data_IF_211395605573
#
_entry.id   IF_211395605573
#
_cell.length_a   1.000
_cell.length_b   1.000
_cell.length_c   1.000
_cell.angle_alpha   90.00
_cell.angle_beta   90.00
_cell.angle_gamma   90.00
#
_symmetry.space_group_name_H-M   'P 1'
#
loop_
_entity.id
_entity.type
_entity.pdbx_description
1 polymer ?
#
# COMPACT_ATOMS: atom_id res chain seq x y z
N UNK A 1 68.14 24.37 20.41
CA UNK A 1 67.40 25.50 19.33
C UNK A 1 66.05 24.87 20.43
N UNK A 2 65.51 25.88 21.03
CA UNK A 2 63.90 25.95 21.30
C UNK A 2 62.96 26.75 20.75
N UNK A 3 62.93 26.70 19.14
CA UNK A 3 61.90 27.59 18.69
C UNK A 3 60.50 27.20 19.21
N UNK A 4 59.49 28.18 19.46
CA UNK A 4 58.13 27.77 19.21
C UNK A 4 57.73 28.79 17.82
N UNK A 5 57.16 27.77 16.48
CA UNK A 5 56.53 28.41 15.89
C UNK A 5 55.13 28.61 15.92
N UNK A 6 54.97 29.85 15.69
CA UNK A 6 53.31 30.27 15.53
C UNK A 6 52.76 30.18 14.24
N UNK A 7 51.69 29.78 14.07
CA UNK A 7 50.74 29.13 13.24
C UNK A 7 49.59 30.46 12.72
N UNK A 8 49.45 31.38 12.25
CA UNK A 8 48.48 31.85 12.58
C UNK A 8 47.02 31.79 11.53
N UNK A 9 47.00 30.76 11.04
CA UNK A 9 45.84 29.84 10.60
C UNK A 9 45.10 29.45 11.48
N UNK A 10 43.93 29.84 11.30
CA UNK A 10 42.52 29.77 12.18
C UNK A 10 42.32 27.78 12.12
N UNK A 11 42.67 27.22 13.05
CA UNK A 11 42.48 25.36 13.18
C UNK A 11 40.82 25.52 14.09
N UNK A 12 40.17 25.20 12.88
CA UNK A 12 38.62 25.16 13.31
C UNK A 12 38.69 23.13 13.66
N UNK A 13 38.07 22.90 14.42
CA UNK A 13 37.46 21.96 15.47
C UNK A 13 35.74 21.94 14.74
N UNK A 14 35.52 21.00 13.32
CA UNK A 14 34.59 20.75 13.28
C UNK A 14 33.82 19.65 13.75
N UNK A 15 32.96 19.48 14.60
CA UNK A 15 32.56 18.60 14.93
C UNK A 15 31.04 17.50 13.64
N UNK A 16 31.72 16.44 13.81
CA UNK A 16 31.02 15.42 12.84
C UNK A 16 29.69 15.46 13.23
N UNK A 17 28.84 15.50 12.01
CA UNK A 17 26.96 15.14 12.44
C UNK A 17 27.19 13.51 12.72
N UNK A 18 25.90 13.08 13.71
CA UNK A 18 25.77 11.84 14.33
C UNK A 18 25.01 11.17 12.64
N UNK A 19 25.67 9.83 12.66
CA UNK A 19 24.51 8.60 11.60
C UNK A 19 22.74 8.90 12.19
N UNK A 20 22.32 9.40 11.65
CA UNK A 20 20.45 9.04 12.47
C UNK A 20 20.57 7.69 12.28
N UNK A 21 19.00 7.13 13.12
CA UNK A 21 18.70 5.89 13.23
C UNK A 21 16.63 6.49 12.81
N UNK A 22 16.20 5.30 12.35
CA UNK A 22 14.93 5.58 12.55
C UNK A 22 14.63 4.02 13.40
N UNK A 23 13.88 4.40 14.08
CA UNK A 23 13.07 2.75 15.31
C UNK A 23 11.50 2.60 14.43
N UNK A 24 11.22 3.96 14.58
CA UNK A 24 9.59 3.30 14.05
C UNK A 24 8.96 4.88 13.07
N UNK A 25 7.96 4.69 12.49
CA UNK A 25 7.27 5.32 11.30
C UNK A 25 5.78 5.27 11.36
N UNK A 26 5.17 6.38 11.09
CA UNK A 26 3.80 6.21 11.22
C UNK A 26 3.30 7.12 10.07
N UNK A 27 2.26 6.83 9.24
CA UNK A 27 1.75 5.35 8.89
C UNK A 27 2.86 4.64 8.55
N UNK A 28 3.12 2.99 8.25
CA UNK A 28 3.97 2.37 7.64
C UNK A 28 3.47 1.82 6.36
N UNK A 29 2.64 2.15 6.36
CA UNK A 29 1.59 1.27 4.81
C UNK A 29 0.54 1.99 4.42
N UNK A 30 0.14 2.00 3.18
CA UNK A 30 -0.97 2.78 2.52
C UNK A 30 -1.11 2.28 1.55
N UNK A 31 -2.19 2.29 0.90
CA UNK A 31 -3.37 1.81 -0.29
C UNK A 31 -2.64 1.95 -1.04
N UNK A 32 -1.97 1.65 -2.42
CA UNK A 32 -1.43 2.32 -3.76
C UNK A 32 -2.62 3.35 -3.81
N UNK A 33 -2.18 4.70 -4.43
CA UNK A 33 -2.89 5.88 -5.30
C UNK A 33 -3.73 6.81 -3.99
N UNK A 34 -3.34 6.46 -2.58
CA UNK A 34 -3.43 6.99 -1.85
C UNK A 34 -2.71 8.73 -2.07
N UNK A 35 -3.89 9.60 -1.77
CA UNK A 35 -3.32 11.28 -1.76
C UNK A 35 -2.28 11.65 -0.79
N UNK A 36 -1.86 12.59 -1.33
CA UNK A 36 -0.43 13.06 -0.54
C UNK A 36 -0.64 12.85 1.01
N UNK A 37 -0.26 12.57 1.52
CA UNK A 37 -0.19 12.06 2.75
C UNK A 37 1.35 12.50 3.73
N UNK A 38 0.94 12.77 5.05
CA UNK A 38 2.15 12.82 6.25
C UNK A 38 2.99 11.71 6.17
N UNK A 39 4.00 11.10 6.80
CA UNK A 39 4.69 9.95 7.52
C UNK A 39 5.42 11.16 8.33
N UNK A 40 5.10 10.61 9.55
CA UNK A 40 6.14 10.95 10.95
C UNK A 40 7.01 9.64 11.21
N UNK A 41 8.48 10.08 11.03
CA UNK A 41 9.25 9.09 11.78
C UNK A 41 9.78 9.62 13.06
N UNK A 42 9.66 8.49 14.29
CA UNK A 42 10.58 8.46 15.44
C UNK A 42 11.79 7.62 15.61
N UNK A 43 12.77 8.33 15.95
CA UNK A 43 14.33 7.64 15.70
C UNK A 43 15.30 8.78 16.72
N UNK A 44 16.34 8.79 16.37
CA UNK A 44 17.59 9.32 16.99
C UNK A 44 18.15 10.22 16.32
N UNK A 45 19.41 11.20 16.60
CA UNK A 45 20.05 11.78 15.63
C UNK A 45 19.86 12.54 14.71
N UNK A 46 18.55 12.87 14.74
CA UNK A 46 18.10 13.70 13.60
C UNK A 46 19.03 15.25 13.69
N UNK A 47 18.72 16.19 12.52
CA UNK A 47 19.14 17.75 12.61
C UNK A 47 18.20 18.31 11.96
N UNK A 48 17.99 19.55 12.40
CA UNK A 48 17.11 20.36 11.25
C UNK A 48 17.22 20.45 9.66
N UNK A 49 18.28 19.84 9.47
CA UNK A 49 19.35 19.87 7.87
C UNK A 49 18.16 18.73 7.65
N UNK A 50 18.31 17.86 8.22
CA UNK A 50 18.16 15.99 8.08
C UNK A 50 17.28 15.84 7.05
N UNK A 51 16.95 14.87 5.73
CA UNK A 51 16.25 14.75 4.71
C UNK A 51 16.08 13.86 5.05
N UNK A 52 14.55 13.06 4.83
CA UNK A 52 13.86 11.79 4.42
C UNK A 52 13.85 11.57 3.19
N UNK A 53 14.22 10.04 2.84
CA UNK A 53 14.08 9.63 1.31
C UNK A 53 13.38 8.62 1.46
N UNK A 54 12.67 8.27 0.05
CA UNK A 54 11.45 7.64 0.13
C UNK A 54 11.92 6.97 -1.08
N UNK A 55 12.00 5.67 -1.23
CA UNK A 55 12.85 5.10 -2.36
C UNK A 55 13.88 5.85 -3.03
N UNK A 56 14.82 6.56 -2.47
CA UNK A 56 16.07 7.14 -3.08
C UNK A 56 15.55 8.60 -3.06
N UNK A 57 14.27 9.23 -3.66
CA UNK A 57 13.80 10.19 -3.81
C UNK A 57 13.69 11.40 -2.39
N UNK A 58 14.54 11.95 -2.20
CA UNK A 58 14.24 13.35 -1.12
C UNK A 58 12.46 13.91 -0.99
N UNK A 59 12.39 13.65 0.23
CA UNK A 59 10.97 14.03 0.40
C UNK A 59 10.55 15.25 1.20
N UNK A 60 10.09 16.49 0.99
CA UNK A 60 9.81 17.89 1.80
C UNK A 60 9.74 17.12 3.31
N UNK A 61 10.67 17.36 4.24
CA UNK A 61 11.29 16.99 5.15
C UNK A 61 11.06 18.37 6.87
N UNK A 62 9.94 17.84 7.52
CA UNK A 62 10.34 19.20 8.54
C UNK A 62 10.62 18.32 9.80
N UNK A 63 11.87 19.21 10.13
CA UNK A 63 12.49 19.08 11.57
C UNK A 63 11.31 19.15 12.80
N UNK A 64 10.84 18.27 13.57
CA UNK A 64 10.16 18.74 14.91
C UNK A 64 11.06 18.49 15.89
N UNK A 65 11.72 17.24 16.15
CA UNK A 65 13.09 17.56 17.34
C UNK A 65 13.69 16.51 16.91
N UNK A 66 15.36 16.01 17.65
CA UNK A 66 16.58 15.25 17.61
C UNK A 66 15.91 14.17 17.56
N UNK A 67 14.48 13.30 17.67
CA UNK A 67 14.10 11.98 17.62
C UNK A 67 12.99 12.08 16.83
N UNK A 68 12.29 12.96 16.12
CA UNK A 68 11.35 13.42 15.21
C UNK A 68 11.08 14.10 14.11
N UNK A 69 10.83 13.30 13.11
CA UNK A 69 10.70 14.41 11.64
C UNK A 69 9.19 13.83 11.22
N UNK A 70 9.00 14.50 10.87
CA UNK A 70 7.36 14.98 9.36
C UNK A 70 7.91 14.73 7.80
N UNK A 71 7.27 14.17 7.33
CA UNK A 71 7.76 14.07 5.50
C UNK A 71 6.76 13.72 4.48
N UNK A 72 6.31 14.81 3.81
CA UNK A 72 5.49 14.81 2.27
C UNK A 72 5.38 13.90 1.54
N UNK A 73 4.53 12.55 1.81
CA UNK A 73 4.74 11.64 0.84
C UNK A 73 3.25 12.43 -0.13
N UNK A 74 4.28 12.46 -1.83
CA UNK A 74 3.21 13.01 -2.56
C UNK A 74 2.48 11.24 -3.48
N UNK A 75 1.38 11.86 -3.60
CA UNK A 75 0.22 10.52 -4.64
C UNK A 75 1.84 9.83 -5.46
N UNK A 76 2.30 10.57 -6.03
CA UNK A 76 2.64 9.88 -7.62
C UNK A 76 3.39 8.72 -6.87
N UNK A 77 4.83 9.05 -5.46
CA UNK A 77 5.15 8.00 -4.61
C UNK A 77 4.78 6.19 -4.31
N UNK A 78 3.46 6.37 -4.84
CA UNK A 78 2.63 5.41 -4.29
C UNK A 78 1.51 4.70 -4.94
N UNK A 79 2.15 4.91 -6.42
CA UNK A 79 1.27 4.43 -7.54
C UNK A 79 1.41 2.82 -7.63
N UNK A 80 2.46 2.09 -7.58
CA UNK A 80 3.02 0.96 -7.10
C UNK A 80 2.97 0.08 -5.90
N UNK A 81 2.01 -0.46 -6.44
CA UNK A 81 1.69 -1.85 -4.73
C UNK A 81 3.48 -2.64 -4.52
N UNK A 82 3.91 -2.41 -3.48
CA UNK A 82 5.29 -3.40 -2.75
C UNK A 82 5.33 -3.08 -1.54
N UNK A 83 7.08 -3.05 -1.40
CA UNK A 83 7.80 -2.40 -0.71
C UNK A 83 8.60 -1.32 -1.19
N UNK A 84 8.93 -0.72 -0.05
CA UNK A 84 9.44 0.83 -0.35
C UNK A 84 10.44 1.22 0.63
N UNK A 85 11.54 1.43 0.21
CA UNK A 85 12.70 1.69 1.57
C UNK A 85 12.52 2.73 1.97
N UNK A 86 12.70 3.66 3.22
CA UNK A 86 12.81 4.70 3.56
C UNK A 86 14.03 5.29 4.32
N UNK A 87 14.66 6.19 4.42
CA UNK A 87 16.06 6.43 4.59
C UNK A 87 16.47 7.91 5.20
N UNK A 88 16.72 8.15 6.45
CA UNK A 88 16.97 9.36 7.01
C UNK A 88 18.56 9.67 6.46
N UNK A 89 19.09 10.92 5.90
CA UNK A 89 20.09 11.44 5.69
C UNK A 89 20.52 12.96 6.88
N UNK A 90 21.31 12.77 7.39
CA UNK A 90 22.26 13.88 7.67
C UNK A 90 23.45 14.08 7.45
N UNK A 91 23.50 15.14 6.90
CA UNK A 91 24.79 15.97 5.96
C UNK A 91 25.88 16.03 6.46
N UNK A 92 27.16 16.27 5.67
CA UNK A 92 28.32 16.58 6.00
C UNK A 92 28.30 17.50 6.69
N UNK A 93 29.00 17.88 7.40
CA UNK A 93 30.24 16.95 7.79
C UNK A 93 30.40 15.93 8.73
N UNK A 94 30.48 14.84 8.49
CA UNK A 94 30.32 13.61 9.17
C UNK A 94 29.05 12.30 8.27
N UNK A 95 27.91 13.02 9.75
CA UNK A 95 26.77 12.35 9.50
C UNK A 95 26.60 10.91 8.29
N UNK A 96 25.67 10.91 7.59
CA UNK A 96 25.22 9.82 6.94
C UNK A 96 23.58 9.48 6.54
N UNK A 97 23.55 8.46 6.04
CA UNK A 97 22.17 7.34 5.76
C UNK A 97 21.93 6.75 6.41
N UNK A 98 21.08 6.75 7.59
CA UNK A 98 20.48 5.34 8.18
C UNK A 98 20.16 3.93 7.56
N UNK A 99 19.91 3.03 8.42
CA UNK A 99 19.66 1.82 8.05
C UNK A 99 18.06 2.25 7.41
N UNK A 100 17.44 1.25 6.43
CA UNK A 100 16.00 1.98 5.60
C UNK A 100 15.19 0.97 6.82
N UNK A 101 14.68 1.55 6.97
CA UNK A 101 13.10 1.05 7.55
C UNK A 101 11.64 0.77 6.58
N UNK A 102 11.22 -0.11 6.04
CA UNK A 102 10.27 -0.81 5.48
C UNK A 102 8.90 -0.17 5.02
N UNK A 103 8.54 0.91 4.17
CA UNK A 103 7.32 1.25 3.87
C UNK A 103 6.24 0.53 2.91
N UNK A 104 5.22 -0.16 3.61
CA UNK A 104 4.51 -0.78 2.68
C UNK A 104 3.18 -0.24 1.61
N UNK A 105 3.14 -0.16 0.50
CA UNK A 105 2.21 0.20 -0.14
C UNK A 105 1.36 -1.11 -0.69
N UNK A 106 0.45 -1.25 0.14
CA UNK A 106 -0.66 -2.64 -0.30
C UNK A 106 -1.39 -2.44 -1.50
N UNK A 107 -1.82 -3.33 -2.23
CA UNK A 107 -2.34 -3.49 -3.41
C UNK A 107 -3.74 -2.98 -2.36
N UNK A 108 -4.64 -2.29 -3.37
CA UNK A 108 -6.51 -1.68 -2.91
C UNK A 108 -6.92 -2.71 -3.31
N UNK A 109 -7.33 -3.28 -2.16
CA UNK A 109 -8.41 -4.44 -2.08
C UNK A 109 -9.34 -3.67 -2.88
N UNK A 110 -9.79 -4.44 -3.91
CA UNK A 110 -10.75 -4.43 -4.85
C UNK A 110 -12.11 -3.90 -4.05
N UNK A 111 -12.32 -2.28 -3.99
CA UNK A 111 -13.43 -1.60 -3.08
C UNK A 111 -14.76 -1.43 -3.89
N UNK A 112 -15.70 -1.65 -3.22
CA UNK A 112 -17.35 -1.43 -3.76
C UNK A 112 -17.81 -0.34 -2.93
N UNK A 113 -18.15 0.83 -3.42
CA UNK A 113 -18.58 1.93 -2.85
C UNK A 113 -17.43 2.30 -1.42
N UNK A 114 -16.20 2.36 -1.62
CA UNK A 114 -15.11 2.48 -0.45
C UNK A 114 -15.09 1.86 0.49
N UNK A 115 -15.95 0.30 0.59
CA UNK A 115 -15.83 -1.18 1.32
C UNK A 115 -14.88 -1.57 1.13
N UNK A 116 -13.86 -2.18 1.56
CA UNK A 116 -12.69 -3.38 1.20
C UNK A 116 -13.58 -4.71 1.16
N UNK A 117 -13.36 -5.12 -0.02
CA UNK A 117 -13.46 -6.83 -0.27
C UNK A 117 -12.59 -7.52 0.52
N UNK A 118 -12.15 -7.47 1.52
CA UNK A 118 -11.44 -8.98 2.09
C UNK A 118 -12.24 -9.87 2.29
N UNK A 119 -11.71 -11.04 1.97
CA UNK A 119 -13.04 -12.46 2.20
C UNK A 119 -13.39 -12.48 1.05
N UNK A 120 -13.21 -11.83 -0.60
CA UNK A 120 -14.24 -12.63 -1.80
C UNK A 120 -13.35 -13.71 -2.51
N UNK A 121 -13.82 -14.65 -2.58
CA UNK A 121 -12.84 -15.94 -3.59
C UNK A 121 -13.86 -16.02 -4.65
N UNK A 122 -13.84 -17.06 -5.83
CA UNK A 122 -14.30 -17.41 -6.89
C UNK A 122 -13.77 -18.38 -7.02
N UNK A 123 -14.09 -19.74 -7.21
CA UNK A 123 -13.25 -21.12 -7.11
C UNK A 123 -14.46 -22.20 -7.56
N UNK A 124 -13.70 -23.58 -8.44
CA UNK A 124 -12.53 -23.15 -9.17
C UNK A 124 -13.04 -22.21 -10.35
N UNK A 125 -11.69 -21.36 -11.00
CA UNK A 125 -12.02 -20.96 -12.28
C UNK A 125 -10.87 -21.12 -13.33
N UNK A 126 -10.84 -21.97 -13.98
CA UNK A 126 -12.37 -22.63 -15.18
C UNK A 126 -12.86 -23.71 -14.02
N UNK A 127 -14.20 -23.45 -14.55
CA UNK A 127 -15.41 -24.01 -13.73
C UNK A 127 -15.89 -25.03 -15.08
N UNK A 128 -16.21 -26.58 -15.11
CA UNK A 128 -16.97 -27.26 -15.63
C UNK A 128 -18.71 -27.32 -15.19
N UNK A 129 -19.01 -26.39 -14.09
CA UNK A 129 -20.23 -26.41 -13.84
C UNK A 129 -20.79 -26.22 -12.68
N UNK A 130 -19.78 -25.96 -11.43
CA UNK A 130 -19.83 -25.20 -10.06
C UNK A 130 -19.30 -24.29 -9.74
N UNK A 131 -19.17 -23.45 -8.90
CA UNK A 131 -18.56 -22.43 -8.51
C UNK A 131 -18.63 -22.05 -6.78
N UNK A 132 -17.64 -22.08 -6.57
CA UNK A 132 -18.28 -21.34 -4.79
C UNK A 132 -17.66 -20.27 -4.72
N UNK A 133 -18.66 -19.38 -4.21
CA UNK A 133 -18.47 -18.24 -3.72
C UNK A 133 -18.44 -17.58 -2.11
N UNK A 134 -16.86 -17.09 -2.20
CA UNK A 134 -16.52 -16.99 -0.76
C UNK A 134 -17.24 -14.91 -0.76
N UNK A 135 -18.43 -14.99 0.17
CA UNK A 135 -18.30 -13.53 0.16
C UNK A 135 -17.20 -12.84 0.92
N UNK A 136 -17.03 -11.39 1.24
CA UNK A 136 -16.58 -10.89 2.03
C UNK A 136 -17.08 -10.78 3.23
N UNK A 137 -16.66 -11.09 4.91
CA UNK A 137 -17.03 -11.14 6.10
C UNK A 137 -18.02 -9.73 6.57
N UNK A 138 -17.70 -9.45 5.59
CA UNK A 138 -18.81 -7.42 5.60
C UNK A 138 -20.32 -7.39 5.44
N UNK A 139 -20.15 -8.75 4.63
CA UNK A 139 -21.48 -9.20 3.73
C UNK A 139 -22.22 -9.91 5.02
N UNK A 140 -22.86 -9.74 5.83
CA UNK A 140 -23.56 -10.14 6.45
C UNK A 140 -25.15 -10.92 6.21
N UNK A 141 -25.42 -10.43 5.08
CA UNK A 141 -26.59 -11.38 4.47
C UNK A 141 -26.59 -12.36 3.68
N UNK A 142 -27.07 -13.80 3.46
CA UNK A 142 -26.72 -14.97 2.98
C UNK A 142 -27.37 -14.94 1.70
N UNK A 143 -28.31 -14.61 1.35
CA UNK A 143 -28.98 -14.48 0.30
C UNK A 143 -29.02 -13.62 -0.72
N UNK A 144 -27.40 -13.30 -0.72
CA UNK A 144 -26.56 -12.07 -1.84
C UNK A 144 -27.05 -12.53 -3.26
N UNK A 145 -28.20 -11.62 -3.89
CA UNK A 145 -28.53 -11.59 -5.33
C UNK A 145 -27.03 -11.95 -6.29
N UNK A 146 -27.13 -12.55 -7.37
CA UNK A 146 -26.17 -13.14 -8.50
C UNK A 146 -26.65 -12.87 -9.84
N UNK A 147 -26.16 -12.13 -10.36
CA UNK A 147 -26.32 -12.04 -12.32
C UNK A 147 -25.20 -12.51 -12.90
N UNK A 148 -25.58 -13.18 -13.52
CA UNK A 148 -24.48 -13.63 -14.62
C UNK A 148 -24.69 -12.74 -16.47
N UNK A 149 -24.05 -12.59 -16.75
CA UNK A 149 -23.79 -12.31 -18.51
C UNK A 149 -23.01 -12.54 -19.38
N UNK A 150 -23.12 -12.42 -20.18
CA UNK A 150 -21.95 -12.78 -21.39
C UNK A 150 -21.24 -11.74 -21.39
N UNK A 151 -20.74 -11.70 -22.44
CA UNK A 151 -19.51 -10.56 -22.93
C UNK A 151 -19.96 -9.20 -23.90
N UNK A 152 -21.02 -10.14 -24.76
CA UNK A 152 -22.32 -8.88 -24.77
C UNK A 152 -23.41 -7.81 -23.97
N UNK A 153 -23.05 -8.65 -22.57
CA UNK A 153 -23.79 -7.74 -21.45
C UNK A 153 -25.35 -8.29 -21.40
N UNK A 154 -25.78 -9.54 -22.22
CA UNK A 154 -27.14 -9.87 -22.02
C UNK A 154 -27.03 -11.24 -20.49
N UNK A 155 -27.88 -10.67 -20.02
CA UNK A 155 -28.20 -11.83 -18.93
C UNK A 155 -28.56 -12.77 -19.12
N UNK A 156 -27.20 -14.07 -18.52
CA UNK A 156 -27.73 -15.41 -18.80
C UNK A 156 -28.60 -16.82 -17.86
N UNK A 157 -27.91 -15.92 -16.45
CA UNK A 157 -28.66 -16.16 -15.59
C UNK A 157 -28.48 -15.24 -14.20
N UNK A 158 -29.70 -15.29 -13.43
CA UNK A 158 -30.57 -14.57 -12.46
C UNK A 158 -30.98 -15.44 -11.64
N UNK A 159 -30.13 -15.75 -10.10
CA UNK A 159 -30.23 -16.10 -9.36
C UNK A 159 -30.00 -15.15 -7.44
N UNK A 160 -29.91 -16.40 -6.62
CA UNK A 160 -29.55 -15.61 -5.78
C UNK A 160 -28.93 -16.63 -4.92
N UNK A 161 -27.74 -16.49 -4.17
CA UNK A 161 -26.55 -17.28 -3.64
C UNK A 161 -26.78 -17.90 -2.53
N UNK A 162 -27.10 -19.36 -2.09
CA UNK A 162 -27.38 -19.86 -0.67
C UNK A 162 -26.28 -19.45 0.09
N UNK A 163 -26.51 -20.21 1.48
CA UNK A 163 -25.84 -20.27 2.61
C UNK A 163 -24.14 -21.29 1.91
N UNK A 164 -24.52 -22.06 1.49
CA UNK A 164 -23.37 -23.27 0.59
C UNK A 164 -22.62 -22.04 -0.03
N UNK A 165 -22.54 -20.83 -0.15
CA UNK A 165 -21.91 -20.13 -1.05
C UNK A 165 -21.89 -21.10 -2.65
N UNK A 166 -22.99 -22.22 -2.83
CA UNK A 166 -22.97 -22.14 -4.30
C UNK A 166 -23.25 -21.96 -5.67
N UNK A 167 -22.61 -21.93 -6.60
CA UNK A 167 -23.26 -21.38 -7.92
C UNK A 167 -23.37 -22.10 -8.90
N UNK A 168 -24.05 -22.75 -9.43
CA UNK A 168 -24.83 -23.57 -10.58
C UNK A 168 -24.22 -23.28 -11.89
N UNK A 169 -23.80 -23.39 -12.73
CA UNK A 169 -23.29 -23.03 -14.11
C UNK A 169 -23.65 -24.13 -15.07
N UNK A 170 -24.05 -25.43 -14.52
CA UNK A 170 -23.49 -26.80 -15.49
C UNK A 170 -24.61 -26.30 -16.98
N UNK A 171 -25.68 -25.53 -16.81
CA UNK A 171 -26.73 -25.32 -18.01
C UNK A 171 -25.98 -24.19 -18.72
N UNK A 172 -25.04 -23.78 -18.53
CA UNK A 172 -24.28 -22.59 -19.45
C UNK A 172 -23.42 -23.19 -20.57
N UNK A 173 -23.62 -22.70 -21.97
CA UNK A 173 -22.39 -23.23 -22.53
C UNK A 173 -20.90 -22.82 -22.27
N UNK A 174 -20.24 -23.63 -22.45
CA UNK A 174 -18.60 -23.12 -22.85
C UNK A 174 -18.44 -21.57 -22.82
N UNK A 175 -17.51 -20.98 -22.34
CA UNK A 175 -17.41 -19.32 -22.49
C UNK A 175 -17.38 -18.35 -21.09
N UNK A 176 -17.22 -17.30 -21.64
CA UNK A 176 -16.47 -16.44 -20.57
C UNK A 176 -17.81 -15.73 -20.02
N UNK A 177 -17.85 -15.31 -18.93
CA UNK A 177 -18.74 -15.00 -18.37
C UNK A 177 -18.85 -14.22 -17.37
N UNK A 178 -19.58 -12.60 -17.08
CA UNK A 178 -19.01 -12.09 -15.55
C UNK A 178 -20.15 -12.06 -14.45
N UNK A 179 -20.07 -12.75 -13.57
CA UNK A 179 -20.86 -12.87 -12.36
C UNK A 179 -20.68 -11.73 -11.82
N UNK A 180 -22.08 -10.83 -11.17
CA UNK A 180 -22.44 -9.64 -10.34
C UNK A 180 -23.27 -10.40 -9.28
N UNK A 181 -22.30 -9.47 -7.92
CA UNK A 181 -23.19 -10.52 -6.77
C UNK A 181 -23.52 -9.25 -6.02
N UNK A 182 -24.79 -9.08 -5.06
CA UNK A 182 -24.93 -7.90 -4.86
C UNK A 182 -26.11 -6.93 -5.63
N UNK A 183 -26.85 -5.79 -4.68
CA UNK A 183 -27.84 -4.93 -6.00
C UNK A 183 -27.30 -3.41 -5.19
N UNK A 184 -27.43 -3.10 -6.21
CA UNK A 184 -27.55 -1.33 -6.54
C UNK A 184 -25.44 -0.98 -6.25
N UNK A 185 -25.65 0.05 -5.60
CA UNK A 185 -24.22 0.60 -5.11
C UNK A 185 -23.27 -0.92 -4.60
N UNK A 186 -24.08 -1.87 -3.90
CA UNK A 186 -23.39 -2.70 -2.99
C UNK A 186 -23.07 -4.03 -4.00
N UNK A 187 -22.25 -3.73 -5.41
CA UNK A 187 -22.04 -5.14 -6.24
C UNK A 187 -20.80 -5.50 -6.34
N UNK A 188 -20.16 -6.98 -6.63
CA UNK A 188 -19.29 -7.50 -6.86
C UNK A 188 -19.18 -7.95 -8.07
N UNK A 189 -18.30 -7.44 -9.35
CA UNK A 189 -18.33 -7.71 -10.68
C UNK A 189 -17.11 -8.70 -10.49
N UNK A 190 -17.10 -9.92 -10.98
CA UNK A 190 -15.61 -11.13 -11.49
C UNK A 190 -15.80 -11.98 -12.77
N UNK A 191 -14.96 -11.96 -13.62
CA UNK A 191 -14.95 -13.00 -14.49
C UNK A 191 -14.98 -14.51 -14.11
N UNK A 192 -15.73 -15.12 -14.63
CA UNK A 192 -16.00 -16.76 -14.75
C UNK A 192 -15.59 -17.27 -16.01
N UNK A 193 -14.81 -18.37 -15.90
CA UNK A 193 -14.18 -19.13 -17.20
C UNK A 193 -15.16 -20.52 -16.88
N UNK A 194 -16.51 -21.06 -18.15
CA UNK A 194 -16.83 -22.16 -18.05
C UNK A 194 -16.48 -22.75 -18.97
N UNK A 195 -15.48 -24.34 -19.60
CA UNK A 195 -15.34 -25.11 -20.05
C UNK A 195 -16.60 -26.10 -20.12
#
# INVERSE_FOLDING_TARGET
PGGTATSTGVFTVIVPNPVPTIVSMTPNSVARNTPSFTITLTGTNFLSSSVVNFNGTALTTTFVSATSLTALVPASAVMVAGTVPVTVTNPAPGGGTSAPVVFTILMETATLNGQALAGFALYPNPTVGEVTIELPKTWTNPNQPVRLTDLTGRTVLQTRLGADGKLNLSQLSAGVYLVTIGEGPQQIMRRVVKN
#
